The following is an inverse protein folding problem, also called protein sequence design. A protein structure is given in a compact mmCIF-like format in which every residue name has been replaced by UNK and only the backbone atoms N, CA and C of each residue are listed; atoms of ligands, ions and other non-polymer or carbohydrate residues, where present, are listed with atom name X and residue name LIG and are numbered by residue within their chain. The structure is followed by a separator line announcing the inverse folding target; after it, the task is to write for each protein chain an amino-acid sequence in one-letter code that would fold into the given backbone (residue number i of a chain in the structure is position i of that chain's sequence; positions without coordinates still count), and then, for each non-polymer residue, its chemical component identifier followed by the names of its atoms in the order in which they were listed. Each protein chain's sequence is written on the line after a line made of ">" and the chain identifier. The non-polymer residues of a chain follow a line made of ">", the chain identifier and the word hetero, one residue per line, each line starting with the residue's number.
data_IF_259274571264
#
_entry.id   IF_259274571264
#
_cell.length_a   1.000
_cell.length_b   1.000
_cell.length_c   1.000
_cell.angle_alpha   90.00
_cell.angle_beta   90.00
_cell.angle_gamma   90.00
#
_symmetry.space_group_name_H-M   'P 1'
#
loop_
_entity.id
_entity.type
_entity.pdbx_description
1 polymer ?
#
# COMPACT_ATOMS: atom_id res chain seq x y z
N UNK A 1 15.93 -18.87 10.05
CA UNK A 1 15.18 -18.47 9.83
C UNK A 1 14.20 -18.28 10.61
N UNK A 2 13.64 -16.71 11.98
CA UNK A 2 12.76 -17.24 12.86
C UNK A 2 11.12 -16.91 12.53
N UNK A 3 10.42 -17.65 12.85
CA UNK A 3 9.21 -17.45 12.28
C UNK A 3 8.54 -15.98 13.38
N UNK A 4 8.05 -14.89 12.74
CA UNK A 4 7.70 -13.87 13.60
C UNK A 4 5.64 -13.52 13.82
N UNK A 5 5.93 -13.62 14.83
CA UNK A 5 4.11 -13.59 15.07
C UNK A 5 3.33 -12.60 14.95
N UNK A 6 2.48 -12.38 14.76
CA UNK A 6 1.49 -11.30 14.43
C UNK A 6 1.52 -9.77 15.66
N UNK A 7 1.95 -10.24 16.56
CA UNK A 7 2.46 -8.68 17.74
C UNK A 7 3.79 -7.73 17.10
N UNK A 8 4.60 -9.33 17.12
CA UNK A 8 6.16 -9.10 16.43
C UNK A 8 6.08 -8.37 15.18
N UNK A 9 5.48 -8.83 14.37
CA UNK A 9 5.06 -8.03 12.62
C UNK A 9 4.03 -6.64 13.07
N UNK A 10 3.49 -6.65 14.01
CA UNK A 10 2.96 -5.03 14.35
C UNK A 10 3.75 -3.94 15.12
N UNK A 11 4.73 -4.71 15.62
CA UNK A 11 5.73 -4.24 16.31
C UNK A 11 6.64 -3.14 14.88
N UNK A 12 7.20 -4.13 14.50
CA UNK A 12 7.94 -3.89 13.18
C UNK A 12 7.46 -2.90 12.13
N UNK A 13 5.62 -2.74 11.97
CA UNK A 13 5.07 -2.15 11.45
C UNK A 13 4.93 -0.51 11.92
N UNK A 14 5.03 -0.59 13.13
CA UNK A 14 4.83 0.59 14.20
C UNK A 14 6.32 1.08 14.42
N UNK A 15 7.39 0.85 13.79
CA UNK A 15 9.00 1.07 14.09
C UNK A 15 9.23 1.71 12.43
N UNK A 16 8.46 1.14 11.23
CA UNK A 16 8.83 1.57 10.31
C UNK A 16 7.67 2.92 10.39
N UNK A 17 6.05 2.96 10.71
CA UNK A 17 5.42 4.11 10.46
C UNK A 17 6.25 5.23 11.81
N UNK A 18 7.00 5.31 12.45
CA UNK A 18 7.40 6.16 13.45
C UNK A 18 8.57 6.76 12.26
N UNK A 19 9.41 5.94 11.70
CA UNK A 19 10.77 6.57 10.96
C UNK A 19 9.81 7.23 9.58
N UNK A 20 8.58 6.85 9.21
CA UNK A 20 8.07 7.94 7.88
C UNK A 20 7.53 8.99 8.77
N UNK A 21 7.01 8.93 9.66
CA UNK A 21 6.69 10.17 10.24
C UNK A 21 7.44 11.15 10.56
N UNK A 22 8.54 10.74 11.25
CA UNK A 22 10.08 11.26 11.58
C UNK A 22 10.06 12.23 10.23
N UNK A 23 10.46 11.47 8.62
CA UNK A 23 11.11 11.80 7.80
C UNK A 23 10.11 12.88 7.02
N UNK A 24 8.29 12.35 7.00
CA UNK A 24 7.42 13.66 6.77
C UNK A 24 7.48 14.49 7.55
N UNK A 25 7.61 14.99 8.95
CA UNK A 25 7.95 15.82 9.56
C UNK A 25 9.09 16.91 9.23
N UNK A 26 10.04 16.02 9.21
CA UNK A 26 11.26 16.56 8.27
C UNK A 26 10.99 17.37 7.25
N UNK A 27 10.79 16.69 6.06
CA UNK A 27 10.18 17.58 5.14
C UNK A 27 8.96 18.31 4.74
N UNK A 28 8.27 18.78 5.61
CA UNK A 28 6.43 18.88 5.54
C UNK A 28 5.74 18.07 4.36
N UNK A 29 6.32 17.07 4.57
CA UNK A 29 5.25 15.84 3.46
C UNK A 29 3.73 15.99 4.39
N UNK A 30 2.97 15.82 3.96
CA UNK A 30 1.57 15.11 4.55
C UNK A 30 1.09 14.05 4.33
N UNK A 31 0.63 13.95 5.29
CA UNK A 31 0.36 12.22 5.25
C UNK A 31 -1.18 11.99 5.82
N UNK A 32 -1.99 11.38 5.74
CA UNK A 32 -3.14 10.68 6.40
C UNK A 32 -2.90 9.26 6.76
N UNK A 33 -3.60 8.62 7.67
CA UNK A 33 -4.00 7.22 8.24
C UNK A 33 -5.32 7.24 7.24
N UNK A 34 -5.11 6.14 6.65
CA UNK A 34 -6.08 5.38 5.58
C UNK A 34 -7.17 3.91 6.37
N UNK A 35 -8.09 3.48 5.41
CA UNK A 35 -8.69 1.92 5.83
C UNK A 35 -8.44 1.99 7.34
N UNK A 36 -8.33 0.50 7.55
CA UNK A 36 -8.03 -0.16 8.93
C UNK A 36 -7.54 0.64 9.70
N UNK A 37 -6.82 0.88 9.45
CA UNK A 37 -5.37 1.71 10.33
C UNK A 37 -6.07 3.39 11.09
N UNK A 38 -6.97 3.89 9.85
CA UNK A 38 -7.48 5.32 10.76
C UNK A 38 -8.80 4.31 11.69
N UNK A 39 -9.24 3.24 11.06
CA UNK A 39 -10.43 2.81 12.33
C UNK A 39 -9.91 2.62 13.36
N UNK A 40 -8.89 1.70 13.16
CA UNK A 40 -7.49 1.43 14.97
C UNK A 40 -7.49 2.49 15.64
N UNK A 41 -7.05 3.40 14.45
CA UNK A 41 -6.21 4.53 15.83
C UNK A 41 -7.51 5.01 16.39
N UNK A 42 -8.81 5.44 15.45
CA UNK A 42 -9.74 5.90 16.06
C UNK A 42 -10.54 5.32 16.98
N UNK A 43 -11.11 3.57 17.13
CA UNK A 43 -12.01 3.20 18.08
C UNK A 43 -11.27 2.42 18.72
N UNK A 44 -9.92 1.69 18.36
CA UNK A 44 -8.59 0.77 19.49
C UNK A 44 -7.80 1.52 19.96
N UNK A 45 -7.31 3.37 19.53
CA UNK A 45 -6.22 3.83 20.01
C UNK A 45 -4.68 3.29 19.47
N UNK A 46 -4.90 1.81 18.59
CA UNK A 46 -3.69 1.63 17.91
C UNK A 46 -4.55 0.43 16.77
N UNK A 47 -4.26 -0.62 16.61
CA UNK A 47 -5.07 -1.36 15.58
C UNK A 47 -5.83 -2.06 15.65
N UNK A 48 -6.82 -1.93 14.91
CA UNK A 48 -7.95 -3.80 15.21
C UNK A 48 -7.52 -4.90 15.19
N UNK A 49 -8.12 -5.19 16.28
CA UNK A 49 -7.11 -6.54 16.77
C UNK A 49 -6.75 -7.71 15.84
N UNK A 50 -7.41 -7.92 14.83
CA UNK A 50 -6.81 -9.01 13.92
C UNK A 50 -6.38 -8.56 12.31
N UNK A 51 -5.85 -7.21 11.96
CA UNK A 51 -5.96 -6.18 11.38
C UNK A 51 -4.25 -6.76 11.35
N UNK A 52 -3.41 -6.57 9.99
CA UNK A 52 -2.22 -7.34 9.96
C UNK A 52 -1.00 -6.00 9.09
N UNK A 53 -1.91 -4.95 9.02
CA UNK A 53 -0.88 -4.01 7.70
C UNK A 53 -1.20 -2.36 8.56
N UNK A 54 -0.65 -1.48 7.82
CA UNK A 54 -0.48 -0.47 7.92
C UNK A 54 -0.77 0.30 6.67
N UNK A 55 -1.79 0.90 6.68
CA UNK A 55 -2.24 2.33 5.33
C UNK A 55 -2.05 3.54 5.56
N UNK A 56 -1.29 4.58 4.64
CA UNK A 56 -1.07 5.80 4.96
C UNK A 56 -1.49 6.23 3.30
N UNK A 57 -2.06 7.50 3.36
CA UNK A 57 -2.25 8.43 1.95
C UNK A 57 -1.36 9.85 2.01
N UNK A 58 -1.09 9.68 1.23
CA UNK A 58 -0.15 11.24 0.45
C UNK A 58 -1.15 11.98 -0.42
N UNK A 59 -1.60 13.51 -0.74
CA UNK A 59 -1.22 13.70 -1.52
C UNK A 59 -0.58 14.00 -2.81
N UNK A 60 -0.78 13.93 -3.80
CA UNK A 60 -0.01 13.51 -5.25
C UNK A 60 1.39 14.15 -4.92
N UNK A 61 1.55 15.58 -4.64
CA UNK A 61 2.62 16.09 -4.43
C UNK A 61 3.26 15.54 -3.86
N UNK A 62 3.20 15.39 -2.16
CA UNK A 62 3.56 14.88 -0.99
C UNK A 62 4.32 13.09 -1.71
N UNK A 63 3.89 12.73 -2.20
CA UNK A 63 3.18 11.38 -2.65
C UNK A 63 4.59 11.30 -3.59
N UNK A 64 4.68 11.97 -4.54
CA UNK A 64 6.15 12.23 -5.78
C UNK A 64 7.01 12.53 -4.81
N UNK A 65 7.17 13.88 -3.84
CA UNK A 65 8.63 13.95 -3.07
C UNK A 65 8.71 12.97 -2.15
N UNK A 66 7.89 11.87 -1.70
CA UNK A 66 8.51 10.95 -0.78
C UNK A 66 8.90 9.84 -1.37
N UNK A 67 8.49 9.30 -2.54
CA UNK A 67 9.08 8.17 -2.81
C UNK A 67 10.50 8.32 -3.91
N UNK A 68 10.85 9.54 -4.01
CA UNK A 68 11.96 10.05 -4.54
C UNK A 68 12.70 10.41 -3.87
N UNK A 69 12.62 10.69 -2.65
CA UNK A 69 13.22 11.77 -1.40
C UNK A 69 13.50 10.74 -0.07
N UNK A 70 12.39 9.56 0.05
CA UNK A 70 12.71 8.71 1.30
C UNK A 70 13.97 7.39 0.74
N UNK A 71 14.22 6.66 -0.47
CA UNK A 71 15.36 5.46 -0.34
C UNK A 71 16.45 6.27 0.17
N UNK A 72 17.02 4.82 0.94
CA UNK A 72 18.38 5.68 1.80
C UNK A 72 18.32 5.98 2.70
N UNK A 73 17.01 6.88 3.28
CA UNK A 73 17.40 7.51 4.49
C UNK A 73 17.52 7.12 5.75
N UNK A 74 17.12 5.39 6.19
CA UNK A 74 17.58 4.60 6.91
C UNK A 74 17.96 3.36 6.25
N UNK A 75 18.67 2.64 6.85
CA UNK A 75 19.61 1.77 6.89
C UNK A 75 19.14 0.45 6.62
N UNK A 76 17.76 0.39 7.89
CA UNK A 76 17.43 -0.90 7.41
C UNK A 76 15.45 -0.88 7.03
N UNK A 77 15.41 0.65 6.26
CA UNK A 77 14.61 0.62 5.10
C UNK A 77 14.34 0.66 3.82
N UNK A 78 13.82 -0.35 3.02
CA UNK A 78 13.62 0.25 1.63
C UNK A 78 12.40 0.50 1.28
N UNK A 79 12.13 1.33 -0.21
CA UNK A 79 10.97 1.55 -0.67
C UNK A 79 10.69 0.64 -1.53
N UNK A 80 9.69 0.27 -2.07
CA UNK A 80 8.95 -0.73 -3.35
C UNK A 80 8.17 0.79 -4.17
N UNK A 81 8.32 0.68 -5.76
CA UNK A 81 7.52 2.01 -5.83
C UNK A 81 6.49 1.51 -7.47
N UNK A 82 5.67 2.14 -7.39
CA UNK A 82 5.36 1.50 -8.89
C UNK A 82 5.61 2.09 -9.82
N UNK A 83 6.86 2.48 -9.77
CA UNK A 83 8.20 3.31 -11.35
C UNK A 83 9.48 2.59 -11.25
N UNK A 84 9.03 0.97 -10.16
CA UNK A 84 10.62 0.63 -10.40
C UNK A 84 10.49 -0.29 -11.66
N UNK A 85 11.48 -0.78 -12.50
CA UNK A 85 11.76 -1.42 -13.54
C UNK A 85 10.43 -2.73 -13.63
N UNK A 86 10.32 -3.35 -12.46
CA UNK A 86 9.17 -4.32 -12.16
C UNK A 86 8.46 -4.07 -11.37
N UNK A 87 7.69 -2.93 -11.40
CA UNK A 87 6.14 -3.07 -10.33
C UNK A 87 5.75 -3.82 -9.77
N UNK A 88 5.27 -4.32 -8.38
CA UNK A 88 4.91 -5.19 -7.86
C UNK A 88 3.45 -4.85 -7.97
N UNK A 89 3.15 -3.27 -7.21
CA UNK A 89 2.01 -2.68 -6.81
C UNK A 89 2.27 -1.53 -7.58
N UNK A 90 0.65 -0.65 -7.45
CA UNK A 90 -0.04 0.20 -8.11
C UNK A 90 0.32 1.50 -6.97
N UNK A 91 1.28 1.33 -5.99
CA UNK A 91 1.02 1.95 -5.10
C UNK A 91 2.53 1.98 -4.27
N UNK A 92 2.93 2.59 -2.95
CA UNK A 92 4.41 2.36 -2.69
C UNK A 92 4.69 2.12 -1.40
N UNK A 93 5.71 0.77 -1.19
CA UNK A 93 5.61 0.09 0.23
C UNK A 93 6.66 0.52 0.52
N UNK A 94 6.65 0.72 2.19
CA UNK A 94 7.89 0.73 2.65
C UNK A 94 8.18 -0.23 3.36
N UNK A 95 9.19 -0.63 3.26
CA UNK A 95 9.43 -2.73 4.20
C UNK A 95 10.63 -2.52 4.82
N UNK A 96 11.05 -3.67 5.61
CA UNK A 96 12.37 -3.98 6.56
C UNK A 96 13.06 -4.48 5.82
N UNK A 97 13.93 -4.29 5.55
CA UNK A 97 14.72 -5.19 4.69
C UNK A 97 15.58 -6.51 5.54
N UNK A 98 15.40 -6.23 6.29
CA UNK A 98 15.73 -7.91 7.78
C UNK A 98 14.87 -8.91 7.44
N UNK A 99 14.14 -8.55 6.92
CA UNK A 99 12.76 -9.64 7.19
C UNK A 99 12.23 -9.79 6.14
N UNK A 100 11.33 -10.91 5.88
CA UNK A 100 10.93 -10.92 4.39
C UNK A 100 9.46 -11.83 5.00
N UNK A 101 8.61 -11.30 4.30
CA UNK A 101 6.94 -11.60 4.23
C UNK A 101 6.60 -12.38 3.17
N UNK A 102 6.37 -13.52 3.68
CA UNK A 102 6.15 -14.88 2.19
C UNK A 102 4.05 -14.22 2.30
N UNK A 103 3.83 -13.52 1.03
CA UNK A 103 2.43 -13.84 0.68
C UNK A 103 2.41 -15.00 -0.14
N UNK A 104 0.77 -15.27 0.22
CA UNK A 104 0.01 -16.87 -0.41
C UNK A 104 -0.31 -16.38 -1.80
N UNK A 105 -0.34 -15.03 -2.12
CA UNK A 105 -0.29 -14.63 -3.48
C UNK A 105 1.09 -14.06 -4.34
N UNK A 106 2.02 -14.94 -3.80
CA UNK A 106 3.30 -14.84 -4.51
C UNK A 106 3.14 -15.56 -5.98
N UNK A 107 3.15 -14.56 -7.08
CA UNK A 107 3.05 -15.29 -7.98
C UNK A 107 4.86 -15.49 -8.80
N UNK A 108 4.92 -15.81 -8.23
CA UNK A 108 6.40 -16.46 -8.67
C UNK A 108 7.56 -15.23 -9.35
N UNK A 109 6.97 -14.02 -9.71
CA UNK A 109 7.75 -13.27 -10.75
C UNK A 109 8.40 -12.01 -9.80
N UNK A 110 8.56 -11.77 -8.39
CA UNK A 110 8.79 -10.66 -7.75
C UNK A 110 9.61 -11.36 -6.80
N UNK A 111 10.91 -10.86 -5.83
CA UNK A 111 11.47 -11.17 -5.14
C UNK A 111 10.47 -10.77 -3.86
N UNK A 112 10.79 -11.30 -2.95
CA UNK A 112 9.44 -11.44 -1.54
C UNK A 112 10.02 -10.03 -0.82
N UNK A 113 9.09 -8.82 -0.64
CA UNK A 113 9.34 -7.97 0.26
C UNK A 113 9.56 -8.10 2.00
N UNK A 114 9.72 -7.33 2.47
CA UNK A 114 9.59 -7.48 4.12
C UNK A 114 8.46 -7.21 4.58
N UNK A 115 8.69 -7.18 5.96
CA UNK A 115 7.40 -6.75 6.73
C UNK A 115 7.32 -5.18 6.27
N UNK A 116 6.06 -4.43 5.70
CA UNK A 116 6.19 -3.28 5.32
C UNK A 116 4.73 -2.66 5.52
N UNK A 117 4.52 -1.31 5.04
CA UNK A 117 3.62 -0.59 5.35
C UNK A 117 3.13 -0.04 3.97
N UNK A 118 1.73 -0.01 3.63
CA UNK A 118 1.47 0.99 2.58
C UNK A 118 1.24 2.20 1.83
N UNK A 119 1.77 2.74 1.27
CA UNK A 119 1.34 3.88 0.88
C UNK A 119 0.68 4.45 -0.33
N UNK A 120 -0.28 4.79 -0.55
CA UNK A 120 -1.51 5.05 -1.38
C UNK A 120 -0.92 6.73 -1.90
N UNK A 121 -1.36 6.96 -3.27
CA UNK A 121 -1.35 8.52 -3.44
C UNK A 121 -2.77 9.29 -3.37
N UNK A 122 -3.51 10.01 -2.87
CA UNK A 122 -4.49 11.04 -3.30
C UNK A 122 -4.41 11.73 -4.34
N UNK A 123 -5.28 11.74 -5.46
CA UNK A 123 -5.40 12.16 -6.83
C UNK A 123 -6.97 13.14 -6.50
N UNK A 124 -6.31 14.83 -7.36
CA UNK A 124 -7.57 15.11 -7.51
C UNK A 124 -8.88 14.38 -8.44
N UNK A 125 -10.00 14.46 -7.69
CA UNK A 125 -10.95 14.64 -9.02
C UNK A 125 -11.70 15.58 -10.10
N UNK A 126 -12.17 15.22 -11.10
CA UNK A 126 -12.92 16.56 -11.87
C UNK A 126 -14.08 16.84 -10.80
N UNK A 127 -14.26 18.35 -10.74
CA UNK A 127 -15.25 18.91 -10.47
C UNK A 127 -16.69 18.52 -11.38
N UNK A 128 -16.18 18.11 -12.61
CA UNK A 128 -17.74 18.04 -13.28
C UNK A 128 -17.65 16.21 -12.67
N UNK A 129 -19.34 16.22 -12.55
CA UNK A 129 -19.79 15.19 -12.31
C UNK A 129 -19.50 13.78 -13.32
N UNK A 130 -20.11 14.22 -14.61
CA UNK A 130 -20.06 13.52 -16.14
C UNK A 130 -18.57 12.89 -16.16
N UNK A 131 -18.00 14.08 -16.11
CA UNK A 131 -16.32 14.00 -16.53
C UNK A 131 -15.85 12.76 -15.03
N UNK A 132 -16.31 12.61 -14.19
CA UNK A 132 -15.77 11.83 -12.98
C UNK A 132 -16.51 10.81 -13.07
N UNK A 133 -17.23 10.84 -13.64
CA UNK A 133 -18.12 9.46 -14.09
C UNK A 133 -17.84 8.05 -14.88
N UNK A 134 -17.28 8.80 -16.05
CA UNK A 134 -16.69 8.61 -17.49
C UNK A 134 -15.72 8.04 -17.24
N UNK A 135 -14.65 8.87 -16.66
CA UNK A 135 -13.14 8.69 -15.67
C UNK A 135 -13.14 7.06 -14.91
N UNK A 136 -13.93 7.61 -13.57
CA UNK A 136 -14.33 6.38 -12.82
C UNK A 136 -15.05 4.96 -13.78
N UNK A 137 -15.65 4.78 -14.85
CA UNK A 137 -15.86 3.98 -15.46
C UNK A 137 -14.90 3.22 -16.42
N UNK A 138 -14.05 4.22 -16.86
CA UNK A 138 -12.86 3.60 -18.02
C UNK A 138 -12.07 3.28 -17.37
N UNK A 139 -11.80 3.74 -15.62
CA UNK A 139 -10.62 3.10 -14.30
C UNK A 139 -11.27 1.77 -14.23
N UNK A 140 -12.37 1.85 -13.53
CA UNK A 140 -13.16 0.54 -13.56
C UNK A 140 -12.83 -0.51 -14.37
N UNK A 141 -13.31 -0.31 -15.83
CA UNK A 141 -12.91 -1.42 -16.70
C UNK A 141 -11.74 -1.78 -17.03
N UNK A 142 -10.45 -0.95 -17.12
CA UNK A 142 -8.82 -1.12 -17.00
C UNK A 142 -8.71 -2.39 -16.10
N UNK A 143 -9.01 -1.50 -14.59
CA UNK A 143 -8.93 -2.95 -13.67
C UNK A 143 -9.43 -4.28 -13.48
N UNK A 144 -10.56 -3.91 -14.38
CA UNK A 144 -11.07 -5.29 -14.62
C UNK A 144 -10.53 -6.06 -15.40
N UNK A 145 -10.04 -5.70 -16.74
CA UNK A 145 -9.11 -6.24 -17.64
C UNK A 145 -7.42 -6.43 -17.10
N UNK A 146 -7.01 -5.76 -16.39
CA UNK A 146 -6.01 -6.01 -15.58
C UNK A 146 -6.26 -7.76 -14.49
N UNK A 147 -7.18 -7.30 -13.30
CA UNK A 147 -7.63 -8.44 -12.47
C UNK A 147 -8.05 -9.96 -13.70
N UNK A 148 -8.49 -10.03 -14.62
CA UNK A 148 -8.60 -10.76 -15.33
C UNK A 148 -7.39 -11.71 -16.59
N UNK A 149 -6.39 -10.55 -16.65
CA UNK A 149 -5.08 -11.62 -17.19
C UNK A 149 -4.45 -11.97 -16.02
N UNK A 150 -4.48 -11.18 -14.77
CA UNK A 150 -3.53 -11.74 -13.51
C UNK A 150 -4.45 -13.71 -13.15
N UNK A 151 -5.96 -13.35 -13.12
CA UNK A 151 -6.50 -14.36 -12.68
C UNK A 151 -6.44 -15.60 -14.15
N UNK A 152 -5.96 -15.36 -15.08
CA UNK A 152 -5.75 -16.32 -16.61
C UNK A 152 -4.28 -16.93 -16.09
N UNK A 153 -3.54 -16.10 -15.96
CA UNK A 153 -2.04 -16.00 -15.38
C UNK A 153 -1.54 -17.00 -14.40
N UNK A 154 -2.64 -17.10 -13.04
CA UNK A 154 -2.05 -17.57 -11.82
C UNK A 154 -3.24 -18.64 -11.30
N UNK A 155 -4.04 -19.26 -12.52
CA UNK A 155 -5.24 -20.06 -11.91
C UNK A 155 -5.71 -19.48 -10.75
N UNK A 156 -5.54 -18.57 -10.24
CA UNK A 156 -6.41 -17.69 -8.86
C UNK A 156 -7.45 -17.21 -9.31
N UNK A 157 -8.50 -16.68 -8.34
CA UNK A 157 -9.14 -16.07 -8.22
C UNK A 157 -8.64 -14.82 -8.14
N UNK A 158 -8.61 -13.76 -8.66
CA UNK A 158 -8.70 -11.86 -7.94
C UNK A 158 -9.07 -12.10 -6.99
N UNK A 159 -9.13 -11.77 -5.83
CA UNK A 159 -10.14 -11.17 -4.81
C UNK A 159 -10.26 -9.60 -4.63
N UNK A 160 -9.62 -8.67 -5.96
CA UNK A 160 -9.57 -7.69 -6.28
C UNK A 160 -10.72 -7.75 -6.74
N UNK A 161 -11.46 -8.49 -7.25
CA UNK A 161 -12.93 -8.26 -8.36
C UNK A 161 -13.53 -8.81 -7.53
N UNK A 162 -14.03 -9.29 -6.13
CA UNK A 162 -15.07 -9.08 -5.23
C UNK A 162 -15.46 -8.20 -4.75
N UNK A 163 -14.59 -6.91 -4.72
CA UNK A 163 -14.25 -6.06 -3.90
C UNK A 163 -15.65 -4.83 -4.87
N UNK A 164 -15.03 -5.03 -6.32
CA UNK A 164 -16.12 -3.99 -6.73
C UNK A 164 -17.59 -4.64 -7.35
N UNK A 165 -17.30 -5.78 -7.37
CA UNK A 165 -18.57 -6.47 -8.25
C UNK A 165 -20.12 -6.35 -7.50
N UNK A 166 -20.30 -6.38 -5.99
CA UNK A 166 -21.31 -6.10 -5.27
C UNK A 166 -21.89 -5.02 -5.65
N UNK A 167 -22.57 -4.44 -6.06
CA UNK A 167 -24.05 -3.58 -5.87
C UNK A 167 -24.45 -3.88 -5.13
N UNK A 168 -24.11 -2.86 -3.69
CA UNK A 168 -24.88 -2.24 -2.58
C UNK A 168 -26.07 -1.46 -2.67
#
# INVERSE_FOLDING_TARGET
>A
MQEIDLLQQKKIMIDIMIKVDEFCNKNNINYFLADGTMIGAARHKGFIPWDDDIDIMMPRSDYEFFIKAFPGSYENLALASPYDESPMYYYAKVYDKRTIKIEELDYGTHKPLGIDIDVFPIDGEPDNYDVFMRDYYRRKKILGRYCRIVALRTNKECSFCLLYTSPS
#
